data_IF_331466726607
#
_entry.id   IF_331466726607
#
_cell.length_a   1.000
_cell.length_b   1.000
_cell.length_c   1.000
_cell.angle_alpha   90.00
_cell.angle_beta   90.00
_cell.angle_gamma   90.00
#
_symmetry.space_group_name_H-M   'P 1'
#
loop_
_entity.id
_entity.type
_entity.pdbx_description
1 polymer ?
#
# COMPACT_ATOMS: atom_id res chain seq x y z
N UNK A 1 11.23 25.81 6.92
CA UNK A 1 11.14 26.81 5.16
C UNK A 1 10.91 28.12 5.74
N UNK A 2 9.93 28.67 6.55
CA UNK A 2 9.61 29.88 7.12
C UNK A 2 10.48 30.88 7.41
N UNK A 3 11.79 29.67 8.09
CA UNK A 3 12.95 31.15 8.82
C UNK A 3 13.47 32.17 8.05
N UNK A 4 13.12 32.24 6.58
CA UNK A 4 13.80 33.35 6.24
C UNK A 4 12.76 34.52 5.81
N UNK A 5 11.57 35.17 6.60
CA UNK A 5 10.79 35.27 6.92
C UNK A 5 10.52 35.70 8.10
N UNK A 6 10.40 36.70 8.88
CA UNK A 6 10.46 37.94 9.80
C UNK A 6 8.60 37.50 10.40
N UNK A 7 8.18 36.30 10.93
CA UNK A 7 6.78 36.03 11.44
C UNK A 7 7.27 35.12 12.23
N UNK A 8 6.14 35.40 13.59
CA UNK A 8 6.27 34.55 14.81
C UNK A 8 5.66 33.15 14.52
N UNK A 9 6.29 32.64 15.83
CA UNK A 9 6.32 31.03 15.63
C UNK A 9 4.33 30.40 15.72
N UNK A 10 3.47 31.21 16.21
CA UNK A 10 1.80 31.40 15.89
C UNK A 10 1.75 31.57 14.24
N UNK A 11 1.96 32.72 13.73
CA UNK A 11 1.92 33.23 12.72
C UNK A 11 2.06 31.70 11.38
N UNK A 12 3.59 31.57 11.70
CA UNK A 12 4.11 30.66 11.02
C UNK A 12 3.00 29.22 10.98
N UNK A 13 2.77 28.50 12.16
CA UNK A 13 1.97 27.19 12.17
C UNK A 13 0.66 27.73 11.76
N UNK A 14 0.19 28.78 12.17
CA UNK A 14 -1.78 29.47 11.70
C UNK A 14 -1.02 29.21 9.79
N UNK A 15 -0.30 29.94 9.47
CA UNK A 15 -0.01 29.99 7.99
C UNK A 15 -0.08 28.49 7.20
N UNK A 16 0.69 27.77 7.64
CA UNK A 16 1.29 26.04 7.56
C UNK A 16 0.45 25.13 8.00
N UNK A 17 -0.72 25.30 8.70
CA UNK A 17 -2.36 24.55 8.95
C UNK A 17 -2.74 25.43 7.78
N UNK A 18 -3.10 26.73 7.49
CA UNK A 18 -4.24 26.76 6.25
C UNK A 18 -3.40 26.58 4.79
N UNK A 19 -2.20 26.44 4.67
CA UNK A 19 -1.91 25.82 3.46
C UNK A 19 -2.13 24.40 3.22
N UNK A 20 -2.04 23.47 4.21
CA UNK A 20 -2.21 22.11 4.21
C UNK A 20 -3.71 21.96 3.84
N UNK A 21 -4.55 22.87 4.65
CA UNK A 21 -6.20 22.42 4.21
C UNK A 21 -6.62 23.24 2.87
N UNK A 22 -6.09 24.12 2.63
CA UNK A 22 -6.37 24.42 1.09
C UNK A 22 -5.76 24.51 0.08
N UNK A 23 -4.21 23.44 0.47
CA UNK A 23 -3.88 22.74 -1.09
C UNK A 23 -3.75 21.74 -1.04
N UNK A 24 -4.19 21.22 -1.89
CA UNK A 24 -4.18 19.57 -2.73
C UNK A 24 -2.47 19.44 -2.59
N UNK A 25 -1.63 18.27 -1.98
CA UNK A 25 -0.65 17.74 -2.86
C UNK A 25 -0.75 16.75 -3.92
N UNK A 26 -0.87 16.94 -4.69
CA UNK A 26 -0.90 16.06 -6.13
C UNK A 26 -0.17 14.49 -5.47
N UNK A 27 -1.20 13.33 -5.19
CA UNK A 27 -1.14 12.02 -5.05
C UNK A 27 -1.17 11.27 -6.69
N UNK A 28 -0.42 10.21 -6.62
CA UNK A 28 -0.42 9.01 -7.76
C UNK A 28 -0.73 7.81 -6.83
N UNK A 29 -2.07 7.44 -8.01
CA UNK A 29 -2.53 5.94 -7.52
C UNK A 29 -1.95 4.96 -8.31
N UNK A 30 -1.50 3.71 -7.84
CA UNK A 30 -0.81 2.34 -8.24
C UNK A 30 -1.32 1.23 -7.91
N UNK A 31 -1.12 0.40 -8.83
CA UNK A 31 -2.33 -0.81 -8.99
C UNK A 31 -1.47 -2.19 -9.22
N UNK A 32 -1.31 -2.85 -8.59
CA UNK A 32 -1.02 -4.00 -8.74
C UNK A 32 -1.72 -5.55 -7.72
N UNK A 33 -1.14 -7.15 -8.35
CA UNK A 33 -2.33 -7.99 -7.95
C UNK A 33 -1.44 -8.94 -6.89
N UNK A 34 -1.83 -9.94 -6.17
CA UNK A 34 -1.09 -10.58 -5.49
C UNK A 34 -2.04 -11.97 -5.87
N UNK A 35 -1.77 -12.93 -6.27
CA UNK A 35 -2.28 -14.52 -6.00
C UNK A 35 -2.01 -15.40 -4.76
N UNK A 36 -2.29 -15.55 -3.85
CA UNK A 36 -2.29 -16.20 -2.53
C UNK A 36 -2.79 -17.70 -2.48
N UNK A 37 -2.81 -18.68 -2.43
CA UNK A 37 -2.77 -19.61 -2.51
C UNK A 37 -2.49 -20.75 -1.52
N UNK A 38 -3.62 -21.42 -0.61
CA UNK A 38 -3.27 -22.39 0.55
C UNK A 38 -3.81 -23.47 0.46
N UNK A 39 -3.25 -24.72 0.22
CA UNK A 39 -3.93 -26.48 0.32
C UNK A 39 -4.20 -26.25 1.58
N UNK A 40 -3.54 -26.16 3.00
CA UNK A 40 -3.83 -26.73 3.95
C UNK A 40 -5.23 -26.10 4.68
N UNK A 41 -6.18 -27.03 5.51
CA UNK A 41 -6.76 -26.84 6.12
C UNK A 41 -7.30 -25.60 6.78
N UNK A 42 -6.78 -24.64 7.00
CA UNK A 42 -7.02 -23.67 7.74
C UNK A 42 -6.35 -22.09 6.80
N UNK A 43 -6.03 -22.67 4.76
CA UNK A 43 -5.82 -21.63 4.43
C UNK A 43 -6.47 -20.37 4.40
N UNK A 44 -7.47 -20.23 4.58
CA UNK A 44 -7.99 -18.99 5.08
C UNK A 44 -7.36 -18.23 6.01
N UNK A 45 -7.12 -18.95 6.75
CA UNK A 45 -6.66 -18.06 7.82
C UNK A 45 -5.16 -17.51 7.64
N UNK A 46 -4.29 -18.15 6.74
CA UNK A 46 -3.13 -18.22 6.27
C UNK A 46 -3.28 -17.32 5.54
N UNK A 47 -4.16 -16.74 4.36
CA UNK A 47 -4.07 -15.68 3.14
C UNK A 47 -4.76 -14.28 3.54
N UNK A 48 -5.57 -14.96 4.87
CA UNK A 48 -5.83 -13.45 5.62
C UNK A 48 -4.49 -12.70 6.33
N UNK A 49 -3.48 -13.89 7.18
CA UNK A 49 -2.53 -13.09 7.56
C UNK A 49 -1.41 -12.63 6.87
N UNK A 50 -1.31 -13.70 5.12
CA UNK A 50 -0.63 -12.92 4.32
C UNK A 50 -1.18 -11.20 3.50
N UNK A 51 -2.27 -10.86 3.43
CA UNK A 51 -3.10 -9.57 3.17
C UNK A 51 -3.11 -8.76 4.09
N UNK A 52 -3.14 -9.18 5.56
CA UNK A 52 -2.50 -8.15 6.68
C UNK A 52 -1.09 -7.64 6.96
N UNK A 53 -0.11 -8.92 6.53
CA UNK A 53 1.21 -8.31 6.22
C UNK A 53 1.83 -7.10 5.51
N UNK A 54 0.57 -7.75 3.93
CA UNK A 54 0.70 -6.81 2.98
C UNK A 54 0.78 -4.74 3.19
N UNK A 55 -0.52 -5.17 4.04
CA UNK A 55 -1.02 -3.98 5.06
C UNK A 55 -0.07 -3.50 5.11
N UNK A 56 1.18 -3.75 5.79
CA UNK A 56 2.61 -3.08 6.37
C UNK A 56 2.34 -3.44 8.05
N UNK A 57 1.11 -3.98 8.67
CA UNK A 57 1.67 -4.29 10.34
C UNK A 57 1.87 -2.60 10.55
N UNK A 58 1.46 -1.41 10.10
CA UNK A 58 1.41 -0.21 10.54
C UNK A 58 3.22 0.33 10.41
N UNK A 59 3.84 -0.27 9.65
CA UNK A 59 5.07 0.39 9.92
C UNK A 59 4.93 1.12 7.80
N UNK A 60 4.18 1.72 7.42
CA UNK A 60 3.52 2.33 6.33
C UNK A 60 4.17 3.88 6.47
N UNK A 61 4.96 4.45 5.70
CA UNK A 61 5.66 5.97 5.48
C UNK A 61 4.53 7.05 5.66
N UNK A 62 4.50 8.22 6.24
CA UNK A 62 3.94 9.47 6.55
C UNK A 62 3.57 9.57 4.63
N UNK A 63 2.32 10.16 4.35
CA UNK A 63 1.68 10.32 3.19
C UNK A 63 2.08 8.72 2.14
N UNK A 64 1.80 7.80 2.78
CA UNK A 64 1.38 6.62 2.01
C UNK A 64 -0.11 5.70 2.31
N UNK A 65 -0.96 6.01 1.61
CA UNK A 65 -2.30 5.08 1.87
C UNK A 65 -1.92 3.85 0.88
N UNK A 66 -2.02 3.01 1.66
CA UNK A 66 -1.98 1.14 0.83
C UNK A 66 -3.27 0.71 1.52
N UNK A 67 -4.66 -0.09 0.63
CA UNK A 67 -5.46 -0.64 0.66
C UNK A 67 -5.40 -1.90 0.02
N UNK A 68 -5.73 -2.85 0.62
CA UNK A 68 -5.89 -4.36 -0.06
C UNK A 68 -6.96 -4.58 -0.24
N UNK A 69 -7.43 -5.18 -0.91
CA UNK A 69 -8.51 -5.55 -2.33
C UNK A 69 -9.02 -7.11 -2.44
N UNK A 70 -10.39 -7.46 -2.29
CA UNK A 70 -10.45 -8.92 -2.76
C UNK A 70 -11.00 -8.57 -4.07
N UNK A 71 -10.82 -9.36 -4.99
CA UNK A 71 -11.16 -9.73 -6.57
C UNK A 71 -11.88 -10.72 -6.63
N UNK A 72 -10.73 -12.16 -6.67
CA UNK A 72 -11.67 -12.96 -6.42
C UNK A 72 -10.55 -14.33 -6.52
N UNK A 73 -11.36 -14.93 -5.93
CA UNK A 73 -9.51 -16.43 -5.47
C UNK A 73 -9.61 -16.53 -6.73
N UNK A 74 -7.71 -17.13 -6.54
CA UNK A 74 -6.80 -16.54 -5.71
C UNK A 74 -6.50 -14.96 -5.97
N UNK A 75 -6.94 -14.34 -6.92
CA UNK A 75 -6.58 -12.83 -7.02
C UNK A 75 -6.57 -11.69 -5.81
N UNK A 76 -6.32 -11.20 -5.37
CA UNK A 76 -5.93 -10.08 -4.45
C UNK A 76 -5.47 -8.77 -4.96
N UNK A 77 -5.98 -7.59 -5.16
CA UNK A 77 -5.53 -6.13 -5.32
C UNK A 77 -4.85 -5.48 -4.04
N UNK A 78 -3.67 -5.11 -4.39
CA UNK A 78 -3.22 -3.87 -3.89
C UNK A 78 -2.85 -2.73 -4.17
N UNK A 79 -3.62 -1.43 -3.88
CA UNK A 79 -3.43 -0.34 -3.93
C UNK A 79 -2.78 0.58 -3.48
N UNK A 80 -1.90 1.47 -3.98
CA UNK A 80 -0.79 2.28 -3.25
C UNK A 80 -0.94 4.11 -3.59
N UNK A 81 -1.26 4.55 -2.98
CA UNK A 81 -1.48 6.09 -2.99
C UNK A 81 -0.20 7.17 -2.61
N UNK A 82 0.58 7.65 -2.95
CA UNK A 82 1.60 8.55 -2.09
C UNK A 82 1.71 9.43 -3.21
N UNK A 83 2.86 10.44 -3.06
CA UNK A 83 2.95 11.64 -3.43
C UNK A 83 3.85 11.88 -5.12
N UNK A 84 4.70 10.66 -4.58
CA UNK A 84 5.37 10.50 -6.31
C UNK A 84 5.16 8.91 -6.79
N UNK A 85 5.41 8.68 -7.73
CA UNK A 85 5.71 7.56 -8.64
C UNK A 85 6.11 6.44 -8.34
N UNK A 86 7.68 7.25 -7.88
CA UNK A 86 8.66 5.91 -7.65
C UNK A 86 8.17 5.51 -6.00
N UNK A 87 7.64 6.25 -4.93
CA UNK A 87 7.65 5.93 -3.55
C UNK A 87 6.23 5.22 -3.65
N UNK A 88 5.14 4.87 -4.67
CA UNK A 88 4.03 4.40 -4.68
C UNK A 88 4.27 2.82 -5.30
N UNK A 89 5.11 2.93 -6.46
CA UNK A 89 5.51 1.53 -6.75
C UNK A 89 7.12 0.77 -5.89
N UNK A 90 7.56 1.45 -5.14
CA UNK A 90 8.82 0.92 -4.39
C UNK A 90 7.49 0.22 -3.00
N UNK A 91 6.70 1.24 -2.51
CA UNK A 91 5.65 0.87 -1.47
C UNK A 91 4.58 -0.90 -1.88
N UNK A 92 4.51 -0.72 -2.96
CA UNK A 92 3.39 -1.47 -3.74
C UNK A 92 4.52 -2.59 -4.02
N UNK A 93 5.24 -3.18 -4.69
CA UNK A 93 6.57 -3.73 -4.76
C UNK A 93 6.63 -4.55 -3.16
N UNK A 94 7.03 -3.74 -1.99
CA UNK A 94 7.23 -4.28 -0.64
C UNK A 94 6.02 -4.66 -0.05
N UNK A 95 4.97 -4.13 -0.17
CA UNK A 95 3.84 -4.89 0.54
C UNK A 95 3.10 -6.04 -1.00
N UNK A 96 3.44 -6.25 -1.90
CA UNK A 96 3.69 -7.77 -2.77
C UNK A 96 4.54 -8.63 -2.05
N UNK A 97 5.46 -8.28 -2.12
CA UNK A 97 6.99 -9.09 -0.93
C UNK A 97 6.48 -9.32 0.42
N UNK A 98 5.89 -8.65 1.09
CA UNK A 98 5.34 -9.30 2.35
C UNK A 98 4.28 -10.16 2.17
N UNK A 99 3.65 -9.77 1.51
CA UNK A 99 1.79 -10.94 1.40
C UNK A 99 2.90 -12.34 1.09
N UNK A 100 3.97 -12.28 -0.03
CA UNK A 100 4.49 -13.49 -0.63
C UNK A 100 5.34 -14.46 0.48
N UNK A 101 6.10 -13.56 1.27
CA UNK A 101 6.55 -13.80 2.63
C UNK A 101 6.20 -14.47 3.48
N UNK A 102 4.63 -13.85 3.92
CA UNK A 102 3.89 -14.82 4.56
C UNK A 102 3.10 -16.26 4.77
N UNK A 103 2.59 -15.62 2.93
CA UNK A 103 1.81 -17.45 2.56
C UNK A 103 2.94 -18.32 2.56
N UNK A 104 4.28 -18.07 1.54
CA UNK A 104 5.49 -18.97 1.87
C UNK A 104 5.44 -19.69 3.13
N UNK A 105 5.69 -18.55 4.09
CA UNK A 105 6.12 -19.37 4.85
C UNK A 105 4.89 -20.45 6.01
N UNK A 106 3.67 -20.15 5.93
CA UNK A 106 2.81 -20.76 6.01
C UNK A 106 2.68 -22.36 5.20
N UNK A 107 3.16 -22.08 4.18
CA UNK A 107 3.94 -23.30 2.94
C UNK A 107 2.50 -23.21 1.64
N UNK A 108 2.32 -22.07 2.01
CA UNK A 108 0.97 -21.82 0.53
C UNK A 108 2.09 -21.20 -0.61
N UNK A 109 1.64 -20.93 -1.68
CA UNK A 109 2.58 -20.20 -2.58
C UNK A 109 1.81 -18.54 -2.58
N UNK A 110 2.61 -17.93 -3.42
CA UNK A 110 2.63 -15.96 -3.93
C UNK A 110 2.98 -15.91 -4.98
N UNK A 111 2.25 -15.19 -6.14
CA UNK A 111 2.39 -14.67 -7.01
C UNK A 111 2.26 -13.28 -7.01
N UNK A 112 3.24 -12.27 -7.53
CA UNK A 112 3.07 -10.83 -7.94
C UNK A 112 2.90 -10.35 -9.37
N UNK A 113 1.82 -9.99 -9.92
CA UNK A 113 1.83 -8.95 -11.40
C UNK A 113 1.21 -8.17 -11.04
N UNK A 114 1.61 -7.27 -11.91
CA UNK A 114 1.57 -5.64 -12.57
C UNK A 114 0.25 -5.42 -12.68
N UNK A 115 -0.41 -6.46 -13.76
CA UNK A 115 -1.72 -6.53 -14.58
C UNK A 115 -2.65 -7.60 -14.12
N UNK A 116 -3.94 -6.99 -14.07
CA UNK A 116 -4.98 -8.67 -13.53
C UNK A 116 -4.66 -9.52 -14.79
N UNK A 117 -4.74 -10.68 -13.84
CA UNK A 117 -5.23 -12.13 -14.81
C UNK A 117 -6.55 -11.69 -15.37
N UNK A 118 -6.67 -11.55 -16.69
CA UNK A 118 -7.62 -11.79 -17.65
C UNK A 118 -7.46 -13.15 -18.04
N UNK A 119 -9.01 -14.31 -17.73
CA UNK A 119 -8.80 -15.46 -18.23
C UNK A 119 -9.29 -15.47 -19.78
N UNK A 120 -8.72 -15.36 -20.51
CA UNK A 120 -8.65 -15.69 -21.73
C UNK A 120 -9.86 -17.05 -22.00
N UNK A 121 -10.84 -16.65 -22.34
CA UNK A 121 -12.09 -17.64 -22.45
C UNK A 121 -11.98 -18.38 -23.71
#
# INVERSE_FOLDING_TARGET
>A
ALDAVDVDDAAAESIVEAARDNVSVPYVDVTGYVDLESAASDGVDDVKAALEAAEGNGEIPDGVDLEVGYVGSPEYRIKVRAPDYKTAEDQLEAAADRAREAIEAAGGTGEYHRERREDDE
#
